data_IF_372907377729
#
_entry.id   IF_372907377729
#
_cell.length_a   1.000
_cell.length_b   1.000
_cell.length_c   1.000
_cell.angle_alpha   90.00
_cell.angle_beta   90.00
_cell.angle_gamma   90.00
#
_symmetry.space_group_name_H-M   'P 1'
#
loop_
_entity.id
_entity.type
_entity.pdbx_description
1 polymer ?
#
# COMPACT_ATOMS: atom_id res chain seq x y z
N UNK A 1 45.31 11.06 11.68
CA UNK A 1 44.27 11.23 10.95
C UNK A 1 45.00 10.08 9.19
N UNK A 2 44.48 8.99 9.42
CA UNK A 2 45.44 8.40 8.34
C UNK A 2 44.46 7.82 7.51
N UNK A 3 42.99 7.72 7.54
CA UNK A 3 41.75 6.77 7.08
C UNK A 3 42.34 7.15 5.44
N UNK A 4 42.77 7.53 4.75
CA UNK A 4 42.38 8.10 3.58
C UNK A 4 43.53 7.43 2.68
N UNK A 5 44.70 7.37 3.64
CA UNK A 5 45.84 7.46 3.13
C UNK A 5 46.26 5.83 2.94
N UNK A 6 45.38 4.69 3.64
CA UNK A 6 45.15 3.22 4.01
C UNK A 6 44.90 3.13 2.39
N UNK A 7 43.90 4.24 1.70
CA UNK A 7 43.53 3.66 -0.04
C UNK A 7 44.35 4.44 -0.96
N UNK A 8 45.03 5.43 -0.85
CA UNK A 8 46.24 5.88 -2.05
C UNK A 8 47.32 4.87 -1.32
N UNK A 9 47.96 4.16 -0.11
CA UNK A 9 48.78 3.57 -0.58
C UNK A 9 48.83 2.18 -0.98
N UNK A 10 47.29 1.40 -0.89
CA UNK A 10 47.21 0.12 -1.63
C UNK A 10 45.67 0.35 -2.27
N UNK A 11 46.44 1.11 -3.98
CA UNK A 11 45.11 1.33 -4.89
C UNK A 11 44.27 0.24 -5.56
N UNK A 12 45.18 -1.24 -5.34
CA UNK A 12 44.50 -2.32 -5.46
C UNK A 12 42.88 -2.70 -4.41
N UNK A 13 43.28 -2.00 -3.39
CA UNK A 13 42.13 -2.27 -2.14
C UNK A 13 41.01 -1.21 -2.32
N UNK A 14 41.65 -0.11 -2.92
CA UNK A 14 40.83 0.93 -3.57
C UNK A 14 39.72 0.53 -4.64
N UNK A 15 40.61 0.06 -5.49
CA UNK A 15 39.98 -0.61 -6.83
C UNK A 15 38.59 -1.59 -6.39
N UNK A 16 39.03 -2.63 -5.36
CA UNK A 16 38.34 -3.98 -5.57
C UNK A 16 36.94 -3.24 -4.66
N UNK A 17 36.89 -2.02 -3.37
CA UNK A 17 35.75 -1.67 -3.07
C UNK A 17 35.23 -1.24 -4.01
N UNK A 18 35.69 -0.19 -4.93
CA UNK A 18 35.01 0.55 -5.70
C UNK A 18 34.23 -0.23 -6.87
N UNK A 19 34.94 -1.09 -7.15
CA UNK A 19 34.32 -2.18 -8.06
C UNK A 19 33.07 -3.15 -7.22
N UNK A 20 33.47 -3.19 -6.10
CA UNK A 20 32.07 -3.90 -5.26
C UNK A 20 31.20 -3.05 -5.00
N UNK A 21 30.89 -2.28 -4.92
CA UNK A 21 30.10 -1.09 -4.82
C UNK A 21 29.44 -0.70 -6.16
N UNK A 22 29.56 -0.96 -7.38
CA UNK A 22 29.15 -1.04 -8.62
C UNK A 22 28.86 -2.03 -9.00
N UNK A 23 28.86 -3.10 -8.77
CA UNK A 23 28.28 -4.58 -8.92
C UNK A 23 27.33 -4.77 -7.54
N UNK A 24 27.18 -4.36 -6.49
CA UNK A 24 25.95 -4.15 -6.04
C UNK A 24 25.26 -3.48 -6.44
N UNK A 25 25.67 -2.26 -6.58
CA UNK A 25 24.14 -1.48 -7.38
C UNK A 25 24.17 -1.76 -8.72
N UNK A 26 24.09 -2.05 -9.48
CA UNK A 26 24.01 -2.65 -10.66
C UNK A 26 23.37 -4.12 -10.31
N UNK A 27 23.34 -5.08 -9.45
CA UNK A 27 22.35 -6.20 -9.09
C UNK A 27 21.17 -5.04 -8.42
N UNK A 28 21.16 -4.44 -7.90
CA UNK A 28 19.98 -3.53 -7.17
C UNK A 28 19.29 -3.00 -8.02
N UNK A 29 20.03 -2.59 -8.99
CA UNK A 29 18.86 -1.83 -10.32
C UNK A 29 18.62 -2.92 -11.04
N UNK A 30 18.21 -3.94 -10.95
CA UNK A 30 18.03 -5.35 -11.80
C UNK A 30 17.04 -6.00 -10.49
N UNK A 31 16.87 -5.60 -9.44
CA UNK A 31 16.13 -6.25 -8.59
C UNK A 31 14.90 -5.93 -8.17
N UNK A 32 15.06 -4.32 -8.23
CA UNK A 32 14.01 -3.33 -7.78
C UNK A 32 13.01 -3.14 -8.67
N UNK A 33 11.97 -3.28 -8.02
CA UNK A 33 10.57 -3.54 -8.36
C UNK A 33 10.13 -1.73 -8.96
N UNK A 34 10.20 -1.76 -10.28
CA UNK A 34 9.71 -0.68 -10.68
C UNK A 34 8.20 0.03 -10.53
N UNK A 35 7.37 0.63 -9.81
CA UNK A 35 6.60 1.00 -9.51
C UNK A 35 5.91 2.81 -10.26
N UNK A 36 5.14 3.18 -10.91
CA UNK A 36 4.63 3.76 -11.42
C UNK A 36 4.01 4.99 -10.12
N UNK A 37 3.41 4.02 -9.05
CA UNK A 37 3.13 4.64 -7.68
C UNK A 37 3.41 3.76 -6.98
N UNK A 38 3.29 4.67 -5.37
CA UNK A 38 3.61 3.96 -4.04
C UNK A 38 2.12 3.11 -3.63
N UNK A 39 2.29 2.29 -3.17
CA UNK A 39 1.03 1.98 -2.88
C UNK A 39 0.34 2.50 -1.86
N UNK A 40 -0.76 2.73 -2.23
CA UNK A 40 -1.94 3.68 -2.17
C UNK A 40 -2.72 2.49 -1.71
N UNK A 41 -2.66 2.02 -0.10
CA UNK A 41 -3.12 1.10 0.90
C UNK A 41 -4.72 1.79 1.37
N UNK A 42 -5.74 1.90 0.25
CA UNK A 42 -7.01 2.61 0.19
C UNK A 42 -7.66 1.04 0.88
N UNK A 43 -8.01 1.16 2.15
CA UNK A 43 -8.86 -0.10 2.55
C UNK A 43 -10.34 0.17 2.49
N UNK A 44 -10.85 -0.58 1.26
CA UNK A 44 -12.65 -0.70 1.09
C UNK A 44 -12.91 -1.89 1.76
N UNK A 45 -13.68 -2.27 2.49
CA UNK A 45 -14.58 -3.11 3.00
C UNK A 45 -16.01 -2.86 2.14
N UNK A 46 -16.44 -3.94 1.07
CA UNK A 46 -17.74 -3.95 0.72
C UNK A 46 -18.64 -4.80 1.74
N UNK A 47 -19.76 -4.51 1.94
CA UNK A 47 -20.90 -5.33 2.35
C UNK A 47 -22.19 -5.50 1.47
N UNK A 48 -22.36 -6.53 0.94
CA UNK A 48 -23.14 -6.76 0.26
C UNK A 48 -24.33 -7.36 1.24
N UNK A 49 -25.76 -7.53 0.98
CA UNK A 49 -26.67 -7.89 1.45
C UNK A 49 -28.06 -8.11 -0.01
N UNK A 50 -28.67 -9.38 0.07
CA UNK A 50 -29.42 -9.40 -0.36
C UNK A 50 -31.00 -10.07 0.05
N UNK A 51 -32.23 -9.08 -0.58
CA UNK A 51 -33.08 -9.22 0.23
C UNK A 51 -33.97 -9.35 -0.74
N UNK A 52 -34.81 -10.40 -1.24
CA UNK A 52 -35.41 -10.34 -2.57
C UNK A 52 -36.97 -10.32 -2.11
N UNK A 53 -37.46 -9.59 -3.27
CA UNK A 53 -39.13 -9.14 -3.46
C UNK A 53 -39.10 -7.93 -2.55
N UNK A 54 -38.06 -7.38 -2.15
CA UNK A 54 -38.47 -6.13 -1.58
C UNK A 54 -38.35 -4.43 -2.16
N UNK A 55 -39.23 -3.73 -1.76
CA UNK A 55 -38.61 -2.48 -2.80
C UNK A 55 -37.88 -2.08 -2.11
N UNK A 56 -36.70 -1.19 -2.79
CA UNK A 56 -35.14 -0.39 -2.60
C UNK A 56 -35.92 0.42 -0.88
N UNK A 57 -36.99 1.08 -1.05
CA UNK A 57 -37.31 1.79 0.03
C UNK A 57 -37.30 0.99 1.25
N UNK A 58 -38.01 -0.42 1.16
CA UNK A 58 -37.72 -0.75 2.51
C UNK A 58 -36.39 -1.51 3.03
N UNK A 59 -35.64 -2.04 1.90
CA UNK A 59 -34.26 -2.23 2.14
C UNK A 59 -33.40 -1.31 2.54
N UNK A 60 -33.76 -0.11 2.35
CA UNK A 60 -32.84 1.10 2.79
C UNK A 60 -33.32 1.09 3.98
N UNK A 61 -34.24 1.29 4.43
CA UNK A 61 -35.32 1.54 5.92
C UNK A 61 -34.51 0.34 6.91
N UNK A 62 -34.95 -0.83 6.59
CA UNK A 62 -34.86 -2.24 7.30
C UNK A 62 -33.81 -2.96 7.12
N UNK A 63 -32.60 -2.34 6.61
CA UNK A 63 -31.48 -3.09 6.70
C UNK A 63 -30.41 -2.07 6.41
N UNK A 64 -30.25 -1.19 5.27
CA UNK A 64 -29.22 -0.22 5.04
C UNK A 64 -28.91 0.48 6.06
N UNK A 65 -29.75 1.74 6.03
CA UNK A 65 -30.03 2.08 7.28
C UNK A 65 -28.99 1.77 8.83
N UNK A 66 -29.75 0.79 9.49
CA UNK A 66 -29.25 0.37 10.44
C UNK A 66 -27.89 -0.22 10.15
N UNK A 67 -27.45 -1.19 8.93
CA UNK A 67 -26.02 -1.33 9.17
C UNK A 67 -25.03 -0.30 8.55
N UNK A 68 -25.38 0.96 8.22
CA UNK A 68 -24.53 2.36 8.08
C UNK A 68 -24.38 2.67 9.53
N UNK A 69 -25.42 2.98 10.14
CA UNK A 69 -25.24 3.60 11.75
C UNK A 69 -24.09 2.84 12.69
N UNK A 70 -24.39 1.27 12.59
CA UNK A 70 -23.64 0.07 13.06
C UNK A 70 -22.14 0.34 12.36
N UNK A 71 -21.76 0.39 11.37
CA UNK A 71 -20.90 0.76 10.45
C UNK A 71 -20.07 1.90 11.02
N UNK A 72 -20.75 3.15 10.95
CA UNK A 72 -20.42 4.48 11.32
C UNK A 72 -20.08 4.62 12.57
N UNK A 73 -19.99 3.60 13.88
CA UNK A 73 -19.61 3.54 14.91
C UNK A 73 -17.91 3.04 15.20
N UNK A 74 -17.62 2.84 14.13
CA UNK A 74 -16.25 2.16 14.28
C UNK A 74 -14.99 3.28 13.86
N UNK A 75 -14.18 3.24 14.39
CA UNK A 75 -13.04 3.72 14.32
C UNK A 75 -12.43 3.92 13.34
N UNK A 76 -11.55 4.97 12.50
CA UNK A 76 -10.68 4.68 11.03
C UNK A 76 -11.93 4.97 9.67
N UNK A 77 -12.63 5.62 9.62
CA UNK A 77 -13.72 5.49 8.59
C UNK A 77 -13.78 6.88 7.81
N UNK A 78 -13.10 6.88 6.78
CA UNK A 78 -13.20 8.30 6.10
C UNK A 78 -14.71 8.49 5.47
N UNK A 79 -15.12 7.71 4.68
CA UNK A 79 -16.30 7.74 3.75
C UNK A 79 -17.30 6.17 4.01
N UNK A 80 -18.15 6.47 4.04
CA UNK A 80 -19.39 5.07 3.83
C UNK A 80 -20.31 6.00 2.78
N UNK A 81 -20.75 4.52 1.31
CA UNK A 81 -21.57 4.77 0.53
C UNK A 81 -22.30 3.93 0.51
N UNK A 82 -23.70 3.80 0.95
CA UNK A 82 -24.65 2.64 1.05
C UNK A 82 -25.59 2.81 -0.36
N UNK A 83 -25.82 1.41 -1.47
CA UNK A 83 -26.37 1.68 -2.27
C UNK A 83 -27.68 0.76 -2.02
N UNK A 84 -28.92 0.92 -2.45
CA UNK A 84 -30.11 -0.45 -2.18
C UNK A 84 -30.91 -0.17 -3.70
N UNK A 85 -30.92 -1.16 -4.45
CA UNK A 85 -31.49 -1.32 -5.90
C UNK A 85 -32.60 -2.38 -5.42
N UNK A 86 -33.49 -2.39 -6.39
CA UNK A 86 -34.69 -3.66 -6.40
C UNK A 86 -34.27 -4.43 -7.40
#
# INVERSE_FOLDING_TARGET
MKFTDLFIRRPVLAMVISLLIVIAGLQALRSLNVRQYPRSENASVTVTTVYVGANAELVRGFITTPLERAIAAADGIDYLQSRSSQ
#
